data_IF_351930668979
#
_entry.id   IF_351930668979
#
_cell.length_a   1.000
_cell.length_b   1.000
_cell.length_c   1.000
_cell.angle_alpha   90.00
_cell.angle_beta   90.00
_cell.angle_gamma   90.00
#
_symmetry.space_group_name_H-M   'P 1'
#
loop_
_entity.id
_entity.type
_entity.pdbx_description
1 polymer ?
#
# COMPACT_ATOMS: atom_id res chain seq x y z
N UNK A 1 -3.05 10.66 -4.87
CA UNK A 1 -2.07 11.16 -4.99
C UNK A 1 -1.13 12.47 -6.12
N UNK A 2 -0.84 13.40 -5.47
CA UNK A 2 -0.47 14.49 -5.76
C UNK A 2 0.55 14.19 -6.56
N UNK A 3 0.82 14.05 -8.30
CA UNK A 3 1.74 14.15 -8.94
C UNK A 3 2.79 15.34 -8.95
N UNK A 4 2.45 16.07 -8.73
CA UNK A 4 3.88 17.36 -8.70
C UNK A 4 4.46 16.99 -7.53
N UNK A 5 3.91 16.12 -6.09
CA UNK A 5 5.19 15.73 -5.12
C UNK A 5 5.78 14.73 -5.51
N UNK A 6 6.96 14.36 -5.22
CA UNK A 6 7.85 13.13 -4.29
C UNK A 6 6.64 11.96 -4.04
N UNK A 7 7.01 10.71 -3.78
CA UNK A 7 6.52 10.10 -2.85
C UNK A 7 6.47 9.82 -1.61
N UNK A 8 7.57 10.40 -1.42
CA UNK A 8 7.95 10.84 -0.35
C UNK A 8 7.44 12.18 0.28
N UNK A 9 6.90 13.14 -0.45
CA UNK A 9 6.46 14.42 0.21
C UNK A 9 4.91 14.14 0.51
N UNK A 10 4.69 12.68 -1.02
CA UNK A 10 2.89 12.12 -0.97
C UNK A 10 2.65 11.84 0.65
N UNK A 11 3.86 10.78 1.14
CA UNK A 11 3.40 9.93 2.21
C UNK A 11 3.84 11.34 3.63
N UNK A 12 4.11 12.25 3.63
CA UNK A 12 4.47 12.98 4.60
C UNK A 12 3.34 14.00 4.37
N UNK A 13 3.03 14.56 3.59
CA UNK A 13 1.25 15.06 3.42
C UNK A 13 0.16 14.99 3.93
N UNK A 14 0.16 13.38 3.05
CA UNK A 14 -1.19 12.36 3.93
C UNK A 14 -0.87 12.70 5.07
N UNK A 15 0.08 12.01 5.89
CA UNK A 15 0.09 12.24 7.35
C UNK A 15 -0.16 13.60 8.25
N UNK A 16 -0.08 14.61 7.59
CA UNK A 16 -0.03 16.11 8.20
C UNK A 16 -1.51 16.31 8.33
N UNK A 17 -1.82 15.80 7.31
CA UNK A 17 -3.27 16.28 6.72
C UNK A 17 -4.05 15.28 7.95
N UNK A 18 -4.13 14.20 7.79
CA UNK A 18 -4.42 12.81 9.26
C UNK A 18 -4.20 13.67 10.84
N UNK A 19 -3.30 14.97 10.85
CA UNK A 19 -2.78 15.10 12.35
C UNK A 19 -1.34 14.13 12.76
N UNK A 20 -1.10 13.70 12.39
CA UNK A 20 -0.11 12.22 12.31
C UNK A 20 1.22 12.52 12.08
N UNK A 21 1.75 13.66 12.23
CA UNK A 21 3.28 13.73 11.38
C UNK A 21 4.10 11.94 11.36
N UNK A 22 4.54 12.41 10.21
CA UNK A 22 5.33 11.08 9.76
C UNK A 22 7.10 10.84 9.65
N UNK A 23 7.86 10.76 10.55
CA UNK A 23 9.21 10.63 10.19
C UNK A 23 9.68 10.05 9.10
N UNK A 24 10.41 11.01 8.24
CA UNK A 24 11.37 10.72 7.21
C UNK A 24 11.59 9.27 7.02
N UNK A 25 12.25 9.09 8.33
CA UNK A 25 12.64 7.50 8.00
C UNK A 25 11.82 6.42 8.12
N UNK A 26 10.81 7.02 8.40
CA UNK A 26 9.42 5.43 8.19
C UNK A 26 8.84 5.98 7.12
N UNK A 27 8.82 6.81 6.82
CA UNK A 27 8.56 7.24 4.86
C UNK A 27 8.80 6.22 4.42
N UNK A 28 10.45 6.63 4.28
CA UNK A 28 11.45 6.04 3.55
C UNK A 28 11.35 4.37 3.80
N UNK A 29 11.08 4.02 4.78
CA UNK A 29 11.16 2.41 4.99
C UNK A 29 10.12 1.81 4.28
N UNK A 30 8.74 2.63 4.27
CA UNK A 30 7.82 2.00 3.54
C UNK A 30 8.28 2.06 2.44
N UNK A 31 8.71 2.84 2.06
CA UNK A 31 8.66 2.69 0.21
C UNK A 31 9.63 2.30 -0.12
N UNK A 32 10.60 1.81 0.46
CA UNK A 32 11.59 0.65 0.30
C UNK A 32 11.51 -0.81 0.35
N UNK A 33 10.25 -0.86 1.40
CA UNK A 33 9.27 -2.17 1.60
C UNK A 33 9.04 -3.00 0.24
N UNK A 34 8.17 -1.74 -0.22
CA UNK A 34 7.25 -1.77 -1.44
C UNK A 34 7.89 -1.82 -2.33
N UNK A 35 9.25 -1.43 -2.98
CA UNK A 35 10.27 -1.54 -3.81
C UNK A 35 10.00 -0.19 -4.89
N UNK A 36 9.79 1.00 -4.28
CA UNK A 36 10.96 2.40 -4.34
C UNK A 36 11.97 2.75 -4.10
N UNK A 37 12.68 1.72 -3.57
CA UNK A 37 13.85 2.14 -3.65
C UNK A 37 14.86 2.99 -4.59
N UNK A 38 15.27 4.29 -4.19
CA UNK A 38 15.81 5.04 -5.20
C UNK A 38 14.83 5.71 -6.01
N UNK A 39 13.47 6.04 -5.89
CA UNK A 39 12.68 6.79 -6.82
C UNK A 39 11.46 7.52 -5.45
N UNK A 40 12.21 7.66 -4.48
CA UNK A 40 11.69 7.89 -3.55
C UNK A 40 11.58 9.49 -3.66
N UNK A 41 12.36 10.44 -3.89
CA UNK A 41 12.22 12.11 -4.23
C UNK A 41 12.14 12.14 -5.87
N UNK A 42 11.67 11.08 -6.52
CA UNK A 42 10.96 11.42 -8.05
C UNK A 42 9.78 12.32 -7.95
N UNK A 43 8.90 13.00 -8.68
CA UNK A 43 7.69 13.81 -9.01
C UNK A 43 7.29 12.32 -9.35
N UNK A 44 5.83 11.80 -8.82
CA UNK A 44 4.62 11.09 -8.87
C UNK A 44 4.23 10.98 -10.17
N UNK A 45 4.54 12.12 -11.02
CA UNK A 45 4.13 11.71 -12.63
C UNK A 45 5.09 11.35 -13.50
N UNK A 46 6.23 11.08 -12.79
CA UNK A 46 7.46 10.05 -13.48
C UNK A 46 7.30 9.15 -13.21
N UNK A 47 6.59 8.26 -12.40
CA UNK A 47 6.39 6.98 -12.43
C UNK A 47 5.24 6.04 -12.67
N UNK A 48 5.70 5.22 -12.69
CA UNK A 48 4.74 4.44 -14.03
C UNK A 48 2.98 4.25 -12.80
N UNK A 49 2.43 3.29 -13.52
CA UNK A 49 1.13 3.42 -12.75
C UNK A 49 1.19 2.26 -11.78
N UNK A 50 1.96 1.36 -12.03
CA UNK A 50 2.30 0.54 -11.07
C UNK A 50 3.02 0.67 -9.42
N UNK A 51 3.98 1.39 -9.86
CA UNK A 51 4.88 2.38 -8.79
C UNK A 51 3.88 3.18 -8.17
N UNK A 52 2.72 4.20 -8.98
CA UNK A 52 1.94 5.08 -7.84
C UNK A 52 0.96 4.11 -7.23
N UNK A 53 1.02 2.53 -7.66
CA UNK A 53 0.15 1.87 -6.67
C UNK A 53 0.99 1.44 -5.64
N UNK A 54 1.83 1.59 -5.96
CA UNK A 54 2.60 1.05 -4.66
C UNK A 54 3.14 2.40 -3.78
N UNK A 55 2.85 3.54 -4.26
CA UNK A 55 3.32 4.70 -3.04
C UNK A 55 1.72 4.48 -2.41
N UNK A 56 0.40 4.34 -2.97
CA UNK A 56 -0.65 4.62 -2.39
C UNK A 56 -0.51 2.98 -0.93
N UNK A 57 0.13 1.78 -1.72
CA UNK A 57 0.05 0.69 -0.86
C UNK A 57 0.97 1.32 0.69
N UNK A 58 2.53 2.07 0.26
CA UNK A 58 2.92 2.63 1.24
C UNK A 58 2.83 3.54 2.35
N UNK A 59 1.75 4.19 1.50
CA UNK A 59 0.61 4.76 2.74
C UNK A 59 -0.15 4.34 3.50
N UNK A 60 -0.67 3.23 3.27
CA UNK A 60 -1.97 2.17 3.72
C UNK A 60 -0.61 1.84 5.21
N UNK A 61 0.78 1.09 5.14
CA UNK A 61 1.83 1.24 6.01
C UNK A 61 1.97 1.92 6.72
N UNK A 62 1.98 3.38 6.43
CA UNK A 62 2.27 4.06 7.33
C UNK A 62 0.75 5.08 7.93
N UNK A 63 0.01 4.16 7.78
CA UNK A 63 -1.33 4.35 8.55
C UNK A 63 -1.61 3.25 9.81
N UNK A 64 -2.14 4.23 10.76
CA UNK A 64 -2.74 3.16 11.78
C UNK A 64 -4.31 3.05 11.45
N UNK A 65 -4.95 3.12 10.27
CA UNK A 65 -5.97 2.62 10.08
C UNK A 65 -6.45 0.95 10.68
N UNK A 66 -7.44 0.72 11.59
CA UNK A 66 -7.61 -0.63 11.15
C UNK A 66 -8.25 -1.60 10.26
N UNK A 67 -9.10 -1.00 9.56
CA UNK A 67 -9.97 -1.14 8.49
C UNK A 67 -8.98 -0.93 7.29
N UNK A 68 -8.61 -1.89 6.47
CA UNK A 68 -7.77 -1.46 4.64
C UNK A 68 -9.25 -1.71 4.18
N UNK A 69 -9.38 -0.74 3.12
CA UNK A 69 -10.10 -0.90 1.88
C UNK A 69 -9.19 -0.69 0.48
N UNK A 70 -9.34 -1.92 -0.19
CA UNK A 70 -8.38 -2.08 -1.39
C UNK A 70 -9.00 -2.45 -2.51
N UNK A 71 -8.51 -1.93 -3.77
CA UNK A 71 -9.68 -2.25 -5.18
C UNK A 71 -8.39 -2.41 -5.73
N UNK A 72 -8.53 -4.25 -6.10
CA UNK A 72 -7.90 -4.94 -7.03
C UNK A 72 -6.24 -4.88 -7.14
N UNK A 73 -5.46 -5.02 -5.57
CA UNK A 73 -3.92 -4.55 -5.55
C UNK A 73 -3.16 -5.20 -5.70
N UNK A 74 -3.66 -6.55 -6.63
CA UNK A 74 -2.70 -7.34 -7.19
C UNK A 74 -2.43 -7.02 -8.50
N UNK A 75 -3.19 -6.17 -9.04
CA UNK A 75 -3.34 -5.95 -10.71
C UNK A 75 -2.13 -5.22 -11.04
N UNK A 76 -1.64 -5.95 -12.23
CA UNK A 76 -0.52 -5.24 -12.63
C UNK A 76 0.87 -5.80 -11.95
N UNK A 77 0.80 -6.92 -10.80
CA UNK A 77 1.94 -7.20 -10.39
C UNK A 77 2.60 -8.47 -10.59
N UNK A 78 3.63 -8.61 -10.45
CA UNK A 78 4.73 -10.08 -10.98
C UNK A 78 4.25 -10.55 -9.53
N UNK A 79 5.02 -12.09 -9.56
CA UNK A 79 4.91 -13.25 -8.83
C UNK A 79 5.16 -12.45 -7.25
N UNK A 80 6.86 -11.79 -7.56
CA UNK A 80 7.40 -11.46 -6.38
C UNK A 80 6.69 -9.95 -5.78
N UNK A 81 5.82 -9.40 -6.65
CA UNK A 81 5.53 -8.23 -5.51
C UNK A 81 3.84 -8.56 -5.50
N UNK A 82 3.68 -9.64 -5.83
CA UNK A 82 2.41 -10.11 -5.16
C UNK A 82 2.46 -10.61 -3.77
N UNK A 83 3.89 -11.75 -3.58
CA UNK A 83 4.19 -12.69 -2.59
C UNK A 83 4.53 -11.15 -1.14
N UNK A 84 5.20 -10.23 -1.87
CA UNK A 84 4.92 -9.17 -0.91
C UNK A 84 4.48 -8.67 -0.05
N UNK A 85 3.21 -8.06 -1.01
CA UNK A 85 1.94 -7.71 -0.91
C UNK A 85 1.08 -8.44 0.23
N UNK A 86 0.87 -10.12 -0.21
CA UNK A 86 0.50 -10.73 0.41
C UNK A 86 1.08 -10.95 1.97
N UNK A 87 2.28 -10.68 2.13
CA UNK A 87 3.17 -10.82 3.53
C UNK A 87 2.75 -9.14 4.58
N UNK A 88 2.30 -8.14 3.50
CA UNK A 88 2.18 -7.28 4.38
C UNK A 88 0.65 -7.60 4.58
N UNK A 89 -0.12 -7.93 3.91
CA UNK A 89 -1.67 -7.99 4.08
C UNK A 89 -1.68 -9.18 5.48
N UNK A 90 -0.64 -9.90 5.55
CA UNK A 90 -0.77 -11.26 6.70
C UNK A 90 -0.54 -10.80 7.96
N UNK A 91 0.26 -10.00 8.11
CA UNK A 91 1.09 -8.87 9.01
C UNK A 91 -0.02 -7.98 9.44
N UNK A 92 -1.09 -7.14 8.60
CA UNK A 92 -1.77 -5.98 8.73
C UNK A 92 -3.07 -7.18 9.54
N UNK A 93 -3.42 -8.33 9.01
CA UNK A 93 -4.52 -9.06 9.56
C UNK A 93 -4.14 -9.26 11.13
N UNK A 94 -2.90 -10.02 11.26
CA UNK A 94 -1.96 -10.43 12.60
C UNK A 94 -2.14 -9.64 13.57
N UNK A 95 -2.19 -8.27 12.85
CA UNK A 95 -1.98 -7.49 14.25
C UNK A 95 -3.32 -6.88 14.92
N UNK A 96 -4.36 -7.87 14.40
CA UNK A 96 -5.65 -7.78 14.46
C UNK A 96 -6.37 -6.46 13.54
N UNK A 97 -6.12 -6.00 12.45
CA UNK A 97 -6.41 -5.86 11.77
C UNK A 97 -7.82 -6.36 10.64
N UNK A 98 -8.36 -5.26 10.19
CA UNK A 98 -9.59 -5.69 8.86
C UNK A 98 -9.02 -5.05 7.43
N UNK A 99 -9.60 -6.42 6.74
CA UNK A 99 -9.48 -6.45 5.26
C UNK A 99 -9.99 -6.60 4.80
N UNK A 100 -10.56 -5.38 3.18
CA UNK A 100 -11.66 -5.85 2.39
C UNK A 100 -11.23 -5.73 1.26
N UNK A 101 -10.52 -6.35 0.11
CA UNK A 101 -10.52 -6.24 -1.31
C UNK A 101 -11.22 -6.75 -2.12
N UNK A 102 -11.38 -6.36 -3.65
CA UNK A 102 -11.82 -6.84 -4.76
C UNK A 102 -10.50 -7.49 -5.54
N UNK A 103 -10.70 -8.70 -6.07
CA UNK A 103 -9.72 -9.63 -6.91
C UNK A 103 -10.58 -10.54 -8.05
N UNK A 104 -9.95 -10.43 -8.76
CA UNK A 104 -10.32 -11.49 -10.23
C UNK A 104 -9.41 -12.64 -9.87
N UNK A 105 -8.40 -12.78 -8.90
CA UNK A 105 -7.46 -14.01 -8.66
C UNK A 105 -7.72 -14.73 -7.41
N UNK A 106 -7.24 -15.79 -7.59
CA UNK A 106 -7.82 -16.60 -6.22
C UNK A 106 -6.14 -16.14 -5.28
N UNK A 107 -6.53 -15.69 -4.04
CA UNK A 107 -5.30 -15.11 -3.10
C UNK A 107 -5.59 -15.85 -1.95
N UNK A 108 -4.64 -16.64 -0.99
CA UNK A 108 -4.72 -16.72 -0.60
C UNK A 108 -3.96 -16.38 0.56
N UNK A 109 -4.60 -15.85 2.34
CA UNK A 109 -3.38 -15.23 3.22
C UNK A 109 -3.92 -15.75 4.16
N UNK A 110 -2.93 -15.76 5.22
CA UNK A 110 -2.72 -16.56 6.53
C UNK A 110 -3.50 -16.37 7.84
N UNK A 111 -4.11 -15.23 7.21
CA UNK A 111 -5.46 -14.64 8.32
C UNK A 111 -6.52 -15.59 8.18
N UNK A 112 -7.24 -15.81 9.31
CA UNK A 112 -8.82 -16.69 9.18
C UNK A 112 -9.58 -15.31 8.54
N UNK A 113 -10.43 -15.29 7.72
CA UNK A 113 -11.49 -14.48 6.91
C UNK A 113 -12.39 -15.04 6.07
N UNK A 114 -13.46 -14.52 6.10
CA UNK A 114 -14.84 -14.88 5.23
C UNK A 114 -14.40 -13.66 3.58
N UNK A 115 -14.70 -14.68 2.67
CA UNK A 115 -15.10 -14.13 1.51
C UNK A 115 -16.50 -13.51 0.94
N UNK A 116 -16.71 -12.43 0.27
CA UNK A 116 -18.18 -12.16 0.03
C UNK A 116 -17.55 -11.30 -1.83
N UNK A 117 -18.02 -11.97 -2.62
CA UNK A 117 -18.07 -11.34 -4.45
C UNK A 117 -19.06 -10.30 -4.29
N UNK A 118 -18.98 -9.45 -4.83
CA UNK A 118 -19.87 -8.33 -5.33
C UNK A 118 -19.73 -7.98 -6.79
N UNK A 119 -20.95 -7.50 -7.59
CA UNK A 119 -21.00 -6.85 -8.71
C UNK A 119 -20.77 -8.31 -9.39
N UNK A 120 -21.30 -9.47 -9.62
CA UNK A 120 -21.04 -10.98 -10.44
C UNK A 120 -21.99 -10.55 -11.55
#
# INVERSE_FOLDING_TARGET
IKEDLSALENLQTAAAVAGRPLPESTALAALRRIGLKGREDLPSRVLSQGQKRRVALARLLCSQARLWVLDEPFVALDVAAVAQLCEILDEHLARGGLLVFTSHQAVQLGGTGASLRLGQ
#
